data_IF_343724355016
#
_entry.id   IF_343724355016
#
_cell.length_a   1.000
_cell.length_b   1.000
_cell.length_c   1.000
_cell.angle_alpha   90.00
_cell.angle_beta   90.00
_cell.angle_gamma   90.00
#
_symmetry.space_group_name_H-M   'P 1'
#
loop_
_entity.id
_entity.type
_entity.pdbx_description
1 polymer ?
#
# COMPACT_ATOMS: atom_id res chain seq x y z
N UNK A 1 12.24 -27.64 -9.91
CA UNK A 1 12.71 -26.63 -9.62
C UNK A 1 12.30 -25.47 -10.30
N UNK A 2 11.10 -24.83 -8.99
CA UNK A 2 10.93 -23.44 -8.39
C UNK A 2 12.09 -22.66 -8.54
N UNK A 3 12.42 -22.15 -9.11
CA UNK A 3 13.80 -21.03 -9.13
C UNK A 3 13.39 -20.25 -7.64
N UNK A 4 14.56 -20.27 -6.81
CA UNK A 4 14.68 -18.93 -5.61
C UNK A 4 15.24 -18.20 -6.25
N UNK A 5 14.77 -17.20 -6.65
CA UNK A 5 15.07 -15.88 -6.74
C UNK A 5 15.54 -15.05 -5.52
N UNK A 6 16.61 -14.78 -5.29
CA UNK A 6 17.10 -13.91 -4.12
C UNK A 6 16.78 -13.08 -4.58
N UNK A 7 15.71 -12.26 -4.11
CA UNK A 7 15.17 -10.69 -4.44
C UNK A 7 14.37 -10.08 -3.03
N UNK A 8 14.63 -9.04 -2.59
CA UNK A 8 13.34 -8.55 -1.97
C UNK A 8 11.97 -8.59 -2.67
N UNK A 9 11.34 -9.45 -2.61
CA UNK A 9 10.31 -9.49 -3.83
C UNK A 9 9.14 -8.38 -3.18
N UNK A 10 9.18 -7.60 -4.18
CA UNK A 10 7.83 -7.05 -3.66
C UNK A 10 6.36 -7.77 -3.40
N UNK A 11 6.29 -7.31 -2.11
CA UNK A 11 5.07 -8.36 -1.77
C UNK A 11 4.02 -8.73 -2.83
N UNK A 12 3.02 -10.03 -2.94
CA UNK A 12 2.48 -10.36 -4.39
C UNK A 12 1.16 -9.10 -4.22
N UNK A 13 0.81 -8.51 -3.03
CA UNK A 13 -0.27 -7.35 -3.21
C UNK A 13 -0.24 -6.13 -2.69
N UNK A 14 1.02 -5.96 -2.97
CA UNK A 14 1.44 -4.43 -3.71
C UNK A 14 1.52 -4.20 -5.39
N UNK A 15 0.44 -3.18 -5.39
CA UNK A 15 -0.12 -2.84 -6.20
C UNK A 15 1.77 -1.87 -7.54
N UNK A 16 2.21 -2.80 -7.98
CA UNK A 16 3.44 -2.15 -8.52
C UNK A 16 3.20 -0.79 -9.51
N UNK A 17 2.19 -0.15 -9.90
CA UNK A 17 2.29 0.69 -10.16
C UNK A 17 1.33 2.00 -9.27
N UNK A 18 1.21 2.06 -7.92
CA UNK A 18 0.65 2.91 -6.92
C UNK A 18 -0.56 3.44 -7.86
N UNK A 19 -1.36 3.93 -6.70
CA UNK A 19 -2.85 4.50 -7.06
C UNK A 19 -2.66 6.56 -7.53
N UNK A 20 -3.77 6.61 -7.97
CA UNK A 20 -4.08 7.94 -8.83
C UNK A 20 -5.36 8.54 -8.16
N UNK A 21 -5.57 8.41 -6.54
CA UNK A 21 -6.83 9.00 -6.12
C UNK A 21 -6.54 10.49 -6.29
N UNK A 22 -7.58 11.35 -6.73
CA UNK A 22 -7.99 12.60 -5.87
C UNK A 22 -9.04 12.96 -4.80
N UNK A 23 -10.18 11.99 -5.03
CA UNK A 23 -11.11 12.71 -4.30
C UNK A 23 -11.35 12.16 -3.16
N UNK A 24 -10.75 10.50 -2.84
CA UNK A 24 -11.27 9.78 -1.76
C UNK A 24 -9.98 9.55 -0.91
N UNK A 25 -9.42 10.63 -0.78
CA UNK A 25 -7.83 10.80 -0.11
C UNK A 25 -7.00 9.57 0.19
N UNK A 26 -7.47 8.38 -0.41
CA UNK A 26 -6.95 6.61 -0.27
C UNK A 26 -7.75 6.49 1.36
N UNK A 27 -8.73 7.10 1.90
CA UNK A 27 -9.41 6.68 2.87
C UNK A 27 -10.59 5.77 3.01
N UNK A 28 -10.81 5.37 1.66
CA UNK A 28 -12.27 4.72 1.34
C UNK A 28 -11.43 3.82 0.15
N UNK A 29 -12.53 2.42 0.18
CA UNK A 29 -11.93 1.15 -0.86
C UNK A 29 -12.28 1.54 -2.37
N UNK A 30 -12.58 3.33 -2.62
CA UNK A 30 -12.17 3.27 -4.13
C UNK A 30 -10.24 3.72 -4.28
N UNK A 31 -9.70 3.42 -3.52
CA UNK A 31 -8.12 3.22 -3.52
C UNK A 31 -7.75 1.89 -3.65
N UNK A 32 -6.76 1.31 -4.56
CA UNK A 32 -6.38 0.04 -4.99
C UNK A 32 -5.65 -0.38 -3.37
N UNK A 33 -4.94 0.55 -2.68
CA UNK A 33 -3.65 0.56 -1.82
C UNK A 33 -4.94 -0.03 -0.23
N UNK A 34 -5.68 0.88 -0.88
CA UNK A 34 -6.54 0.75 0.73
C UNK A 34 -7.33 -0.39 0.56
N UNK A 35 -7.77 -0.74 -0.60
CA UNK A 35 -8.56 -2.00 -0.68
C UNK A 35 -7.74 -3.09 -0.94
N UNK A 36 -6.56 -3.16 -0.66
CA UNK A 36 -5.14 -4.47 -0.92
C UNK A 36 -4.75 -4.19 0.52
N UNK A 37 -5.04 -2.91 1.52
CA UNK A 37 -4.52 -3.36 3.08
C UNK A 37 -3.46 -2.76 2.52
N UNK A 38 -2.81 -2.00 2.20
CA UNK A 38 -1.35 -1.86 2.08
C UNK A 38 -1.27 -0.29 2.17
N UNK A 39 -0.59 0.39 2.56
CA UNK A 39 -0.44 1.94 2.92
C UNK A 39 0.27 1.97 1.14
N UNK A 40 -0.05 3.58 1.18
CA UNK A 40 0.04 4.51 -0.08
C UNK A 40 1.63 4.84 -0.26
N UNK A 41 2.46 4.84 -1.19
CA UNK A 41 3.23 4.83 -0.48
C UNK A 41 4.08 5.75 -2.08
N UNK A 42 5.32 6.23 -2.51
CA UNK A 42 5.78 6.94 -3.25
C UNK A 42 5.90 6.85 -4.45
N UNK A 43 5.29 5.79 -4.94
CA UNK A 43 4.74 5.36 -6.30
C UNK A 43 3.55 5.74 -6.61
N UNK A 44 2.19 6.01 -5.40
CA UNK A 44 1.42 6.65 -5.36
C UNK A 44 0.89 8.25 -6.10
N UNK A 45 0.22 8.43 -6.76
CA UNK A 45 -0.03 9.98 -7.44
C UNK A 45 -1.28 10.49 -7.29
N UNK A 46 -1.57 9.82 -5.86
CA UNK A 46 -2.56 10.26 -4.78
C UNK A 46 -2.75 11.82 -4.21
N UNK A 47 -3.54 12.46 -4.12
CA UNK A 47 -3.79 13.73 -3.70
C UNK A 47 -4.92 13.90 -2.46
N UNK A 48 -3.72 14.09 -1.52
CA UNK A 48 -4.22 14.61 -0.02
C UNK A 48 -4.22 13.30 0.33
N UNK A 49 -3.03 12.04 0.15
CA UNK A 49 -3.37 10.99 0.57
C UNK A 49 -3.01 10.90 2.47
N UNK A 50 -4.01 9.89 2.53
CA UNK A 50 -4.45 9.33 4.28
C UNK A 50 -4.45 7.90 4.49
N UNK A 51 -3.59 7.58 3.68
CA UNK A 51 -3.39 6.43 3.59
C UNK A 51 -1.76 6.14 3.51
N UNK A 52 -1.32 6.61 4.95
CA UNK A 52 0.12 6.72 4.82
C UNK A 52 0.52 5.46 6.08
N UNK A 53 1.96 4.83 5.98
CA UNK A 53 2.60 4.05 6.93
C UNK A 53 2.14 4.26 8.69
N UNK A 54 2.09 6.03 8.29
CA UNK A 54 1.21 6.07 9.89
C UNK A 54 0.23 6.34 9.81
N UNK A 55 -0.36 6.00 9.36
CA UNK A 55 -1.86 5.98 9.39
C UNK A 55 -2.40 4.53 10.08
N UNK A 56 -2.85 4.19 11.36
CA UNK A 56 -2.94 3.58 12.52
C UNK A 56 -4.37 2.70 12.29
N UNK A 57 -4.50 1.83 10.60
CA UNK A 57 -5.45 1.51 10.09
C UNK A 57 -5.32 0.18 10.62
N UNK A 58 -6.68 -0.73 11.21
CA UNK A 58 -6.34 -1.78 11.56
C UNK A 58 -6.02 -2.52 10.27
N UNK A 59 -6.73 -2.26 9.01
CA UNK A 59 -5.93 -2.98 7.88
C UNK A 59 -4.62 -2.87 7.62
N UNK A 60 -3.99 -2.15 8.44
CA UNK A 60 -2.46 -1.97 7.54
C UNK A 60 -2.00 -2.73 8.79
N UNK A 61 -2.23 -3.22 9.66
CA UNK A 61 -1.65 -3.71 11.27
C UNK A 61 -0.77 -4.59 10.93
N UNK A 62 -0.56 -5.44 9.95
CA UNK A 62 0.76 -5.90 9.65
C UNK A 62 1.95 -5.21 8.68
N UNK A 63 1.98 -4.00 8.67
CA UNK A 63 2.91 -3.24 8.02
C UNK A 63 3.70 -2.12 9.31
N UNK A 64 3.21 -2.33 10.23
CA UNK A 64 4.12 -1.70 11.43
C UNK A 64 4.99 -2.64 11.82
N UNK A 65 6.21 -2.95 11.44
CA UNK A 65 7.17 -3.33 12.32
C UNK A 65 7.49 -2.90 12.99
N UNK A 66 7.03 -3.98 14.21
CA UNK A 66 7.33 -3.74 15.57
C UNK A 66 9.08 -3.34 16.02
N UNK A 67 9.56 -1.99 16.23
CA UNK A 67 10.47 -1.61 16.93
C UNK A 67 10.70 -2.80 17.80
#
# INVERSE_FOLDING_TARGET
MYKFANTMTPQPDRPLKGCNCKKSSCHKRYCECYESRVPCTSLCKCIGCKNTEQSVHPLNVGFYRSG
#
